data_IF_239319726710
#
_entry.id   IF_239319726710
#
_cell.length_a   1.000
_cell.length_b   1.000
_cell.length_c   1.000
_cell.angle_alpha   90.00
_cell.angle_beta   90.00
_cell.angle_gamma   90.00
#
_symmetry.space_group_name_H-M   'P 1'
#
loop_
_entity.id
_entity.type
_entity.pdbx_description
1 polymer ?
#
# COMPACT_ATOMS: atom_id res chain seq x y z
N UNK A 1 -5.67 -7.04 -19.95
CA UNK A 1 -4.06 -7.54 -19.44
C UNK A 1 -4.43 -6.88 -18.15
N UNK A 2 -4.41 -5.45 -18.26
CA UNK A 2 -3.87 -5.14 -16.62
C UNK A 2 -5.19 -5.58 -15.87
N UNK A 3 -6.73 -5.28 -16.57
CA UNK A 3 -8.06 -5.83 -15.57
C UNK A 3 -7.58 -6.91 -15.20
N UNK A 4 -7.09 -8.23 -15.92
CA UNK A 4 -7.07 -9.76 -15.64
C UNK A 4 -5.96 -9.59 -14.25
N UNK A 5 -4.54 -9.08 -14.46
CA UNK A 5 -3.88 -8.73 -13.25
C UNK A 5 -4.37 -8.41 -12.00
N UNK A 6 -4.96 -7.55 -11.92
CA UNK A 6 -5.53 -6.70 -10.87
C UNK A 6 -6.84 -7.44 -10.05
N UNK A 7 -7.07 -8.32 -11.08
CA UNK A 7 -8.41 -9.53 -10.77
C UNK A 7 -7.99 -10.90 -10.00
N UNK A 8 -6.74 -10.51 -9.96
CA UNK A 8 -5.49 -11.98 -9.13
C UNK A 8 -5.10 -11.29 -7.76
N UNK A 9 -5.36 -9.92 -7.71
CA UNK A 9 -5.03 -9.14 -6.58
C UNK A 9 -5.70 -9.91 -5.00
N UNK A 10 -5.90 -10.39 -3.71
CA UNK A 10 -6.07 -11.32 -2.82
C UNK A 10 -7.42 -9.41 -2.31
N UNK A 11 -8.07 -9.01 -2.64
CA UNK A 11 -9.24 -7.90 -2.29
C UNK A 11 -10.64 -8.38 -2.12
N UNK A 12 -10.66 -8.31 -0.79
CA UNK A 12 -12.41 -8.43 -0.48
C UNK A 12 -13.47 -7.70 -1.33
N UNK A 13 -13.39 -6.80 -2.06
CA UNK A 13 -13.67 -6.27 -3.13
C UNK A 13 -15.22 -5.52 -2.74
N UNK A 14 -15.34 -5.32 -1.26
CA UNK A 14 -16.87 -4.85 -0.61
C UNK A 14 -17.26 -3.55 -1.42
N UNK A 15 -18.17 -3.61 -2.19
CA UNK A 15 -18.75 -1.74 -2.69
C UNK A 15 -18.41 -1.00 -1.51
N UNK A 16 -19.00 -1.03 -0.59
CA UNK A 16 -18.90 -0.11 0.68
C UNK A 16 -17.67 0.44 0.75
N UNK A 17 -16.30 -0.45 0.71
CA UNK A 17 -14.96 -0.26 0.89
C UNK A 17 -14.06 0.19 -0.07
N UNK A 18 -14.91 0.14 -1.59
CA UNK A 18 -14.55 0.71 -2.81
C UNK A 18 -14.37 2.35 -3.37
N UNK A 19 -14.14 2.55 -3.90
CA UNK A 19 -14.67 4.05 -5.11
C UNK A 19 -15.55 3.55 -5.91
N UNK A 20 -17.04 3.57 -5.72
CA UNK A 20 -17.87 3.31 -6.56
C UNK A 20 -17.72 3.57 -7.97
N UNK A 21 -17.84 4.87 -8.18
CA UNK A 21 -16.96 5.65 -9.53
C UNK A 21 -16.11 4.71 -10.56
N UNK A 22 -14.84 4.46 -9.71
CA UNK A 22 -13.65 4.02 -9.99
C UNK A 22 -13.84 1.95 -9.90
N UNK A 23 -14.80 1.50 -9.61
CA UNK A 23 -14.52 0.06 -9.60
C UNK A 23 -14.89 -0.68 -11.11
N UNK A 24 -15.59 0.21 -11.96
CA UNK A 24 -15.45 -0.26 -13.22
C UNK A 24 -14.06 -0.36 -13.90
N UNK A 25 -12.82 0.19 -13.73
CA UNK A 25 -11.53 0.69 -13.91
C UNK A 25 -10.63 -0.43 -13.58
N UNK A 26 -10.89 0.07 -11.71
CA UNK A 26 -10.00 -0.76 -10.61
C UNK A 26 -10.91 -1.30 -9.99
N UNK A 27 -10.76 -2.26 -10.07
CA UNK A 27 -11.60 -3.23 -9.04
C UNK A 27 -10.84 -3.49 -8.08
N UNK A 28 -10.25 -2.99 -7.30
CA UNK A 28 -9.97 -3.00 -5.29
C UNK A 28 -10.77 -1.79 -4.38
N UNK A 29 -10.28 -2.39 -3.57
CA UNK A 29 -10.88 -1.58 -2.50
C UNK A 29 -9.81 -0.60 -2.34
N UNK A 30 -10.57 0.62 -1.51
CA UNK A 30 -9.75 1.64 -1.22
C UNK A 30 -8.45 1.69 -0.64
N UNK A 31 -8.06 0.67 0.10
CA UNK A 31 -6.95 0.12 0.66
C UNK A 31 -5.85 -0.46 -0.42
N UNK A 32 -6.39 -1.79 -0.95
CA UNK A 32 -5.48 -1.96 -1.97
C UNK A 32 -4.88 -1.27 -3.19
N UNK A 33 -6.30 -0.02 -3.23
CA UNK A 33 -5.87 1.09 -4.48
C UNK A 33 -4.69 1.81 -3.84
N UNK A 34 -4.62 2.15 -2.78
CA UNK A 34 -3.48 3.36 -1.94
C UNK A 34 -2.41 2.09 -1.88
N UNK A 35 -2.22 1.13 -1.46
CA UNK A 35 -0.90 -0.17 -1.51
C UNK A 35 -0.71 0.17 -2.77
N UNK A 36 -1.16 -0.34 -3.95
CA UNK A 36 -1.00 -0.29 -5.39
C UNK A 36 -0.19 0.79 -5.88
N UNK A 37 -0.89 2.38 -5.56
CA UNK A 37 0.03 3.28 -6.35
C UNK A 37 1.38 3.62 -4.73
N UNK A 38 1.16 3.38 -4.20
CA UNK A 38 2.46 3.41 -3.43
C UNK A 38 3.41 2.81 -3.56
N UNK A 39 2.95 1.32 -3.85
CA UNK A 39 4.00 0.49 -4.50
C UNK A 39 4.95 0.89 -6.06
N UNK A 40 4.23 1.43 -6.63
CA UNK A 40 4.35 1.87 -7.67
C UNK A 40 5.36 3.37 -8.35
N UNK A 41 5.68 3.78 -6.81
CA UNK A 41 6.59 5.03 -6.58
C UNK A 41 8.02 4.68 -6.15
N UNK A 42 7.70 3.19 -6.64
CA UNK A 42 9.09 2.65 -5.79
C UNK A 42 10.47 2.93 -6.72
N UNK A 43 9.83 3.46 -7.74
CA UNK A 43 11.22 3.96 -8.95
C UNK A 43 12.14 5.38 -8.58
N UNK A 44 11.22 5.74 -7.85
CA UNK A 44 11.39 7.24 -7.37
C UNK A 44 12.74 7.37 -6.19
N UNK A 45 12.21 6.09 -5.41
CA UNK A 45 13.41 6.11 -4.22
C UNK A 45 14.77 5.86 -4.58
N UNK A 46 15.33 5.06 -5.73
CA UNK A 46 16.30 4.83 -6.40
C UNK A 46 17.11 6.04 -6.48
N UNK A 47 16.46 7.57 -6.28
CA UNK A 47 16.99 9.02 -6.60
C UNK A 47 17.42 9.14 -5.55
N UNK A 48 16.98 8.54 -3.97
CA UNK A 48 16.67 9.54 -3.09
C UNK A 48 16.52 8.57 -1.81
N UNK A 49 17.17 7.64 -2.30
CA UNK A 49 17.07 6.12 -0.86
C UNK A 49 18.45 6.98 0.15
N UNK A 50 18.21 6.77 1.31
CA UNK A 50 18.59 6.94 2.46
C UNK A 50 20.02 5.86 2.63
N UNK A 51 20.74 5.59 4.01
CA UNK A 51 20.88 4.42 4.35
C UNK A 51 20.36 2.91 4.35
N UNK A 52 20.84 1.94 4.37
CA UNK A 52 19.95 1.07 4.07
C UNK A 52 19.25 1.08 5.51
N UNK A 53 20.10 0.97 6.43
CA UNK A 53 19.51 1.18 7.87
C UNK A 53 17.86 1.50 8.35
N UNK A 54 18.39 3.32 7.71
CA UNK A 54 17.43 3.83 8.17
C UNK A 54 16.05 3.55 7.03
N UNK A 55 16.38 3.42 5.87
CA UNK A 55 15.03 2.46 4.63
C UNK A 55 14.95 1.34 5.30
N UNK A 56 15.24 0.42 5.59
CA UNK A 56 14.79 -0.69 6.93
C UNK A 56 13.61 -0.11 7.78
N UNK A 57 14.33 0.80 8.38
CA UNK A 57 12.95 1.33 10.01
C UNK A 57 12.28 1.93 9.29
N UNK A 58 12.24 2.85 8.54
CA UNK A 58 11.09 3.33 7.78
C UNK A 58 9.91 2.59 6.80
N UNK A 59 10.79 1.62 6.13
CA UNK A 59 9.54 0.58 5.82
C UNK A 59 8.83 -0.24 6.78
N UNK A 60 9.63 -0.70 7.85
CA UNK A 60 9.10 -1.18 8.66
C UNK A 60 7.54 -0.54 9.49
N UNK A 61 8.12 0.74 9.76
CA UNK A 61 7.00 1.73 10.53
C UNK A 61 6.26 2.45 9.65
N UNK A 62 6.28 2.46 8.48
CA UNK A 62 5.25 2.67 7.35
C UNK A 62 4.01 1.91 7.32
N UNK A 63 4.33 0.40 7.90
CA UNK A 63 3.17 -0.87 7.76
C UNK A 63 2.34 -0.45 8.96
N UNK A 64 2.52 0.04 10.08
CA UNK A 64 1.89 0.08 11.17
C UNK A 64 0.69 0.64 11.37
N UNK A 65 0.02 2.22 10.56
CA UNK A 65 -1.11 2.52 10.21
C UNK A 65 -1.76 1.61 9.59
N UNK A 66 -1.56 1.17 8.80
CA UNK A 66 -2.35 0.07 8.00
C UNK A 66 -2.86 -1.10 8.76
N UNK A 67 -1.96 -1.56 9.34
CA UNK A 67 -2.14 -2.71 10.60
C UNK A 67 -2.90 -2.47 12.03
N UNK A 68 -2.74 -1.29 11.74
CA UNK A 68 -3.55 -0.41 13.12
C UNK A 68 -5.05 -0.26 12.58
N UNK A 69 -4.96 0.42 11.43
CA UNK A 69 -6.38 0.10 10.46
C UNK A 69 -7.03 -1.24 10.45
N UNK A 70 -6.21 -2.28 10.02
CA UNK A 70 -6.74 -2.97 9.42
C UNK A 70 -7.36 -4.05 10.69
N UNK A 71 -6.61 -3.96 12.00
CA UNK A 71 -7.16 -4.71 13.26
C UNK A 71 -8.33 -4.37 14.07
N UNK A 72 -8.15 -2.92 14.19
CA UNK A 72 -9.13 -1.94 15.01
C UNK A 72 -10.73 -2.11 14.13
N UNK A 73 -10.56 -2.22 12.82
CA UNK A 73 -11.98 -2.45 12.06
C UNK A 73 -12.11 -4.29 11.78
N UNK A 74 -10.88 -4.84 12.12
CA UNK A 74 -11.53 -6.71 12.02
C UNK A 74 -11.93 -6.78 13.70
N UNK A 75 -11.18 -6.17 14.39
CA UNK A 75 -12.03 -6.20 15.89
C UNK A 75 -13.25 -5.36 16.29
N UNK A 76 -13.77 -4.82 14.95
CA UNK A 76 -15.07 -3.97 15.21
C UNK A 76 -15.16 -3.02 16.40
N UNK A 77 -13.80 -2.64 16.58
CA UNK A 77 -13.88 -1.50 17.67
C UNK A 77 -13.93 0.15 16.87
N UNK A 78 -14.16 0.44 15.34
CA UNK A 78 -14.41 1.67 14.79
C UNK A 78 -14.45 0.99 13.38
N UNK A 79 -15.26 2.11 12.61
CA UNK A 79 -15.55 2.03 11.40
C UNK A 79 -15.07 2.78 10.69
N UNK A 80 -14.24 1.92 9.26
CA UNK A 80 -13.23 3.15 8.54
C UNK A 80 -13.92 3.58 7.58
N UNK A 81 -13.18 5.04 7.22
CA UNK A 81 -13.09 5.76 5.75
C UNK A 81 -12.76 5.06 4.76
N UNK A 82 -13.00 5.79 3.72
CA UNK A 82 -12.21 5.26 2.62
C UNK A 82 -11.01 6.07 2.40
N UNK A 83 -11.27 7.08 2.78
CA UNK A 83 -10.36 8.12 3.09
C UNK A 83 -8.70 7.52 3.51
N UNK A 84 -9.59 7.35 5.01
CA UNK A 84 -8.61 6.46 6.29
C UNK A 84 -7.75 5.23 5.42
N UNK A 85 -8.38 4.08 4.63
CA UNK A 85 -8.00 3.29 4.13
C UNK A 85 -7.12 3.38 2.98
N UNK A 86 -7.42 4.60 1.96
CA UNK A 86 -6.46 4.79 0.61
C UNK A 86 -5.00 5.42 1.25
N UNK A 87 -5.30 5.80 2.49
CA UNK A 87 -3.79 7.12 3.07
C UNK A 87 -3.19 5.90 3.66
N UNK A 88 -3.76 4.85 4.59
CA UNK A 88 -2.78 3.89 5.61
C UNK A 88 -2.26 2.89 4.31
N UNK A 89 -3.16 2.80 3.26
CA UNK A 89 -2.76 1.70 2.16
C UNK A 89 -1.51 2.13 1.46
N UNK A 90 -1.84 4.18 1.31
CA UNK A 90 -0.41 4.46 0.41
C UNK A 90 0.29 4.80 0.96
N UNK A 91 0.65 4.67 2.41
CA UNK A 91 2.14 5.09 3.36
C UNK A 91 2.75 3.30 3.63
N UNK A 92 1.78 2.06 3.59
CA UNK A 92 2.27 0.82 3.33
C UNK A 92 3.00 0.93 1.87
N UNK A 93 2.34 0.91 1.44
CA UNK A 93 3.18 0.88 -0.25
C UNK A 93 4.01 1.74 -0.48
N UNK A 94 4.36 3.21 0.22
CA UNK A 94 5.62 3.57 0.17
C UNK A 94 6.71 3.03 0.76
N UNK A 95 6.28 2.31 1.67
CA UNK A 95 6.76 1.85 2.43
C UNK A 95 7.80 0.35 2.04
N UNK A 96 7.02 -0.70 1.39
CA UNK A 96 7.35 -1.44 0.27
C UNK A 96 8.40 -1.22 -0.30
N UNK A 97 7.71 0.15 -1.32
CA UNK A 97 8.75 0.63 -2.11
C UNK A 97 9.99 1.20 -1.89
N UNK A 98 10.64 1.65 -0.46
CA UNK A 98 11.67 2.16 -0.26
C UNK A 98 12.69 0.82 0.16
N UNK A 99 11.72 -0.01 0.46
CA UNK A 99 12.55 -1.45 1.09
C UNK A 99 12.82 -2.12 -0.44
N UNK A 100 11.83 -2.02 -1.27
CA UNK A 100 12.78 -3.04 -2.82
C UNK A 100 13.91 -1.97 -3.02
N UNK A 101 13.81 -0.69 -3.36
CA UNK A 101 15.07 0.24 -3.71
C UNK A 101 16.24 -0.01 -2.91
N UNK A 102 16.04 -0.07 -1.87
CA UNK A 102 16.67 0.10 -0.13
C UNK A 102 17.68 -1.53 -0.42
N UNK A 103 17.26 -2.12 -0.99
CA UNK A 103 17.62 -3.68 -0.82
C UNK A 103 18.12 -4.32 -2.62
N UNK A 104 17.86 -3.43 -3.40
CA UNK A 104 18.50 -3.78 -4.94
C UNK A 104 19.94 -2.99 -4.79
N UNK A 105 20.23 -1.54 -4.13
CA UNK A 105 20.84 -0.59 -3.92
C UNK A 105 22.04 -1.59 -3.24
N UNK A 106 21.66 -2.01 -1.90
CA UNK A 106 22.75 -2.82 -1.03
C UNK A 106 22.90 -4.46 -1.72
N UNK A 107 22.23 -4.35 -2.51
CA UNK A 107 22.49 -5.72 -3.40
C UNK A 107 23.86 -5.78 -4.54
N UNK A 108 23.77 -4.47 -5.00
CA UNK A 108 23.75 -4.09 -6.33
C UNK A 108 25.58 -3.34 -6.00
N UNK A 109 25.85 -2.78 -4.88
CA UNK A 109 26.69 -2.06 -4.37
C UNK A 109 27.60 -2.99 -3.68
#
# INVERSE_FOLDING_TARGET
>A
MIRSFILNIPCHRLPERSFLKLQKYMPLCARCTGMFIGLCMFPIYFLITPSFSLSLMLSFFAQIPLLIDGFTQKWKWRSSTNLLRVTTGLLSGNGMGVFIASSIIWITS
#
